data_IF_481868350015
#
_entry.id   IF_481868350015
#
_cell.length_a   1.000
_cell.length_b   1.000
_cell.length_c   1.000
_cell.angle_alpha   90.00
_cell.angle_beta   90.00
_cell.angle_gamma   90.00
#
_symmetry.space_group_name_H-M   'P 1'
#
loop_
_entity.id
_entity.type
_entity.pdbx_description
1 polymer ?
#
# COMPACT_ATOMS: atom_id res chain seq x y z
N UNK A 1 -9.49 13.80 8.68
CA UNK A 1 -9.95 13.92 7.56
C UNK A 1 -10.95 12.43 7.36
N UNK A 2 -12.30 12.54 7.52
CA UNK A 2 -12.77 11.49 7.51
C UNK A 2 -12.82 10.56 5.99
N UNK A 3 -12.26 9.24 6.14
CA UNK A 3 -12.46 8.64 4.24
C UNK A 3 -13.51 8.81 3.33
N UNK A 4 -13.47 8.97 2.42
CA UNK A 4 -14.49 9.00 1.38
C UNK A 4 -14.37 8.05 1.02
N UNK A 5 -15.56 6.79 1.15
CA UNK A 5 -16.35 5.58 0.17
C UNK A 5 -16.58 5.50 -0.77
N UNK A 6 -16.27 5.33 -2.10
CA UNK A 6 -16.76 5.26 -3.12
C UNK A 6 -16.72 3.93 -3.31
N UNK A 7 -18.21 3.45 -3.60
CA UNK A 7 -18.56 2.15 -4.15
C UNK A 7 -18.97 1.61 -5.32
N UNK A 8 -18.00 1.10 -6.02
CA UNK A 8 -19.04 0.57 -7.20
C UNK A 8 -19.41 -0.53 -7.53
N UNK A 9 -20.54 -1.27 -7.78
CA UNK A 9 -21.11 -2.85 -8.24
C UNK A 9 -20.77 -2.88 -9.60
N UNK A 10 -19.47 -3.84 -9.19
CA UNK A 10 -19.46 -4.82 -10.75
C UNK A 10 -20.56 -5.94 -11.12
N UNK A 11 -20.90 -6.78 -10.39
CA UNK A 11 -21.67 -8.21 -10.84
C UNK A 11 -22.39 -8.78 -9.40
N UNK A 12 -23.61 -9.31 -9.41
CA UNK A 12 -23.92 -9.75 -8.47
C UNK A 12 -23.96 -11.48 -9.30
N UNK A 13 -24.21 -12.41 -8.33
CA UNK A 13 -24.43 -13.39 -8.39
C UNK A 13 -25.16 -13.96 -7.16
N UNK A 14 -26.67 -14.40 -7.47
CA UNK A 14 -27.49 -15.27 -6.33
C UNK A 14 -27.36 -16.27 -6.02
N UNK A 15 -27.38 -17.29 -5.09
CA UNK A 15 -27.48 -18.45 -4.56
C UNK A 15 -28.49 -18.90 -3.89
N UNK A 16 -29.93 -19.11 -4.86
CA UNK A 16 -30.89 -19.39 -4.26
C UNK A 16 -31.36 -20.34 -2.99
N UNK A 17 -30.59 -21.57 -2.90
CA UNK A 17 -30.39 -22.30 -2.43
C UNK A 17 -29.63 -22.25 -0.93
N UNK A 18 -28.92 -21.43 -0.78
CA UNK A 18 -28.09 -21.14 0.23
C UNK A 18 -28.30 -19.64 0.59
N UNK A 19 -29.39 -19.12 0.60
CA UNK A 19 -29.97 -17.52 0.74
C UNK A 19 -28.45 -16.78 0.64
N UNK A 20 -27.33 -17.20 -0.40
CA UNK A 20 -26.42 -15.89 -0.46
C UNK A 20 -26.63 -15.29 -1.69
N UNK A 21 -25.99 -13.49 -1.29
CA UNK A 21 -25.78 -13.55 -2.48
C UNK A 21 -24.19 -12.68 -2.22
N UNK A 22 -23.51 -13.02 -3.46
CA UNK A 22 -21.62 -12.52 -3.98
C UNK A 22 -22.07 -11.60 -4.94
N UNK A 23 -21.50 -10.46 -4.31
CA UNK A 23 -21.44 -9.18 -4.94
C UNK A 23 -19.59 -8.81 -5.29
N UNK A 24 -19.78 -8.29 -6.32
CA UNK A 24 -18.35 -7.67 -6.87
C UNK A 24 -18.15 -6.28 -6.52
N UNK A 25 -17.37 -5.92 -6.18
CA UNK A 25 -17.20 -4.65 -5.87
C UNK A 25 -15.85 -3.97 -6.02
N UNK A 26 -16.02 -2.57 -6.17
CA UNK A 26 -14.75 -2.10 -6.20
C UNK A 26 -14.83 -1.03 -5.32
N UNK A 27 -14.11 -0.45 -4.78
CA UNK A 27 -13.80 0.53 -3.39
C UNK A 27 -12.82 1.49 -3.51
N UNK A 28 -13.07 2.50 -3.52
CA UNK A 28 -11.84 3.45 -3.67
C UNK A 28 -11.51 3.56 -2.05
N UNK A 29 -10.08 2.89 -1.74
CA UNK A 29 -9.82 3.16 -0.49
C UNK A 29 -8.85 4.40 -0.31
N UNK A 30 -8.70 5.60 0.61
CA UNK A 30 -8.05 6.55 0.61
C UNK A 30 -7.15 6.59 2.21
N UNK A 31 -5.97 5.91 2.09
CA UNK A 31 -5.45 5.19 3.75
C UNK A 31 -4.84 6.86 3.83
N UNK A 32 -4.88 7.11 5.39
CA UNK A 32 -3.87 8.37 5.57
C UNK A 32 -2.69 8.58 5.70
N UNK A 33 -1.95 7.02 5.70
CA UNK A 33 -0.38 6.96 5.47
C UNK A 33 -0.02 7.58 5.05
N UNK A 34 -0.40 7.78 3.32
CA UNK A 34 -0.21 7.99 2.32
C UNK A 34 -1.05 8.64 1.51
N UNK A 35 -1.40 10.11 1.39
CA UNK A 35 -2.65 10.85 1.27
C UNK A 35 -2.57 11.23 -0.47
N UNK A 36 -1.22 10.01 -1.30
CA UNK A 36 -1.27 10.38 -2.59
C UNK A 36 -1.61 9.03 -3.54
N UNK A 37 -1.68 7.98 -2.95
CA UNK A 37 -1.89 7.08 -4.05
C UNK A 37 -3.54 6.30 -3.37
N UNK A 38 -4.14 6.47 -3.97
CA UNK A 38 -5.73 6.28 -4.56
C UNK A 38 -5.72 4.75 -5.26
N UNK A 39 -5.86 3.85 -4.94
CA UNK A 39 -6.28 2.41 -5.57
C UNK A 39 -7.67 2.22 -5.69
N UNK A 40 -8.32 1.78 -6.61
CA UNK A 40 -9.31 0.87 -7.02
C UNK A 40 -9.21 -0.57 -6.46
N UNK A 41 -9.87 -0.89 -4.86
CA UNK A 41 -9.58 -2.28 -4.71
C UNK A 41 -10.36 -3.23 -4.89
N UNK A 42 -10.70 -3.95 -5.21
CA UNK A 42 -11.80 -5.12 -5.70
C UNK A 42 -12.01 -6.31 -4.84
N UNK A 43 -13.09 -5.82 -4.54
CA UNK A 43 -13.73 -6.84 -3.01
C UNK A 43 -14.60 -7.70 -3.65
N UNK A 44 -14.78 -8.96 -2.79
CA UNK A 44 -15.71 -10.00 -3.07
C UNK A 44 -16.46 -10.17 -1.38
N UNK A 45 -17.60 -9.15 -1.55
CA UNK A 45 -18.32 -9.30 -0.46
C UNK A 45 -19.73 -10.64 -0.88
N UNK A 46 -19.62 -11.58 0.58
CA UNK A 46 -20.66 -11.90 0.34
C UNK A 46 -21.33 -12.09 1.56
N UNK A 47 -23.15 -11.94 1.27
CA UNK A 47 -23.85 -11.48 1.90
C UNK A 47 -24.94 -12.98 2.23
N UNK A 48 -24.97 -13.26 3.37
CA UNK A 48 -26.13 -14.05 4.16
C UNK A 48 -27.60 -13.61 4.01
N UNK A 49 -28.55 -14.00 3.33
CA UNK A 49 -29.77 -13.38 3.26
C UNK A 49 -30.97 -14.46 4.00
N UNK A 50 -31.75 -13.69 4.63
CA UNK A 50 -32.80 -14.50 5.70
C UNK A 50 -34.23 -13.97 5.05
N UNK A 51 -35.31 -14.89 4.71
CA UNK A 51 -36.76 -14.53 4.36
C UNK A 51 -37.65 -14.19 5.81
N UNK A 52 -36.71 -14.48 6.52
CA UNK A 52 -37.65 -14.23 8.60
C UNK A 52 -36.78 -12.94 8.58
N UNK A 53 -37.64 -12.06 9.08
CA UNK A 53 -37.08 -10.60 9.71
C UNK A 53 -36.96 -10.83 11.61
N UNK A 54 -37.26 -12.13 12.29
CA UNK A 54 -37.39 -12.41 13.35
C UNK A 54 -38.23 -11.69 13.52
N UNK A 55 -38.90 -11.76 14.93
CA UNK A 55 -40.15 -11.79 15.84
C UNK A 55 -41.30 -9.78 15.51
N UNK A 56 -40.49 -9.19 14.38
CA UNK A 56 -40.72 -8.00 13.63
C UNK A 56 -42.03 -8.70 12.56
N UNK A 57 -42.95 -9.12 12.60
CA UNK A 57 -43.58 -9.31 11.56
C UNK A 57 -43.81 -8.07 10.43
N UNK A 58 -42.92 -7.55 9.47
CA UNK A 58 -42.91 -6.74 8.46
C UNK A 58 -43.63 -7.40 7.27
N UNK A 59 -44.90 -7.90 7.14
CA UNK A 59 -45.71 -8.12 6.35
C UNK A 59 -46.15 -6.91 5.86
N UNK A 60 -45.72 -6.54 4.56
CA UNK A 60 -45.93 -5.21 3.79
C UNK A 60 -46.60 -5.67 2.69
N UNK A 61 -47.58 -6.73 2.87
CA UNK A 61 -48.25 -7.76 1.73
C UNK A 61 -47.78 -8.73 1.25
N UNK A 62 -48.11 -9.12 -0.14
CA UNK A 62 -47.64 -10.25 -0.71
C UNK A 62 -46.24 -10.37 -1.15
N UNK A 63 -45.20 -9.51 -0.66
CA UNK A 63 -44.12 -9.51 -1.44
C UNK A 63 -43.12 -10.08 0.37
N UNK A 64 -42.55 -11.34 -0.47
CA UNK A 64 -40.90 -11.83 0.57
C UNK A 64 -39.80 -10.93 0.59
N UNK A 65 -39.33 -9.93 1.60
CA UNK A 65 -38.37 -9.88 1.65
C UNK A 65 -37.11 -10.01 1.94
N UNK A 66 -36.01 -9.90 1.04
CA UNK A 66 -34.73 -10.73 1.47
C UNK A 66 -34.39 -9.59 2.13
N UNK A 67 -33.70 -9.92 4.01
CA UNK A 67 -32.53 -9.53 4.79
C UNK A 67 -31.41 -9.69 4.45
N UNK A 68 -30.11 -8.61 5.32
CA UNK A 68 -28.96 -9.09 5.14
C UNK A 68 -28.71 -9.52 6.93
N UNK A 69 -28.49 -10.92 6.79
CA UNK A 69 -27.80 -11.55 8.90
C UNK A 69 -26.97 -10.72 8.85
N UNK A 70 -26.01 -11.69 7.36
CA UNK A 70 -24.41 -11.26 7.28
C UNK A 70 -23.36 -11.06 6.48
N UNK A 71 -22.63 -10.28 6.24
CA UNK A 71 -21.73 -9.70 5.53
C UNK A 71 -20.16 -10.27 5.51
N UNK A 72 -19.78 -11.08 4.93
CA UNK A 72 -18.33 -11.59 4.49
C UNK A 72 -17.47 -10.90 3.14
N UNK A 73 -16.71 -9.80 4.04
CA UNK A 73 -16.01 -8.70 3.22
C UNK A 73 -14.20 -9.65 2.71
N UNK A 74 -14.50 -10.33 1.56
CA UNK A 74 -13.35 -10.95 1.03
C UNK A 74 -12.10 -9.96 0.13
N UNK A 75 -10.89 -9.51 0.72
CA UNK A 75 -10.40 -8.96 0.40
C UNK A 75 -9.26 -9.83 -0.88
N UNK A 76 -9.01 -9.28 -2.02
CA UNK A 76 -8.36 -10.17 -2.81
C UNK A 76 -6.73 -10.25 -2.27
N UNK A 77 -6.24 -11.19 -2.15
CA UNK A 77 -4.60 -10.49 -1.77
C UNK A 77 -3.88 -10.16 -2.57
N UNK A 78 -4.01 -10.63 -4.08
CA UNK A 78 -3.53 -10.18 -5.65
C UNK A 78 -3.36 -8.16 -4.97
N UNK A 79 -4.41 -7.52 -4.80
CA UNK A 79 -4.36 -6.17 -4.26
C UNK A 79 -2.93 -5.53 -3.05
N UNK A 80 -2.74 -6.34 -1.96
CA UNK A 80 -1.95 -5.88 -1.14
C UNK A 80 -0.32 -5.91 -1.78
N UNK A 81 0.35 -6.58 -3.00
CA UNK A 81 1.55 -6.51 -3.07
C UNK A 81 1.19 -5.38 -4.18
N UNK A 82 0.62 -4.37 -5.03
CA UNK A 82 0.47 -3.45 -5.32
C UNK A 82 1.52 -2.43 -4.55
N UNK A 83 0.85 -2.45 -2.69
CA UNK A 83 1.19 -1.51 -1.99
C UNK A 83 3.15 -2.05 -1.32
N UNK A 84 3.64 -3.36 -1.55
CA UNK A 84 4.63 -3.81 -1.02
C UNK A 84 5.86 -3.92 -1.91
N UNK A 85 5.09 -4.33 -3.50
CA UNK A 85 6.30 -4.74 -4.58
C UNK A 85 6.95 -3.57 -4.32
N UNK A 86 7.01 -2.19 -4.96
CA UNK A 86 7.52 -1.11 -5.10
C UNK A 86 8.46 -0.60 -4.25
N UNK A 87 8.03 -1.01 -2.65
CA UNK A 87 8.70 -0.41 -1.64
C UNK A 87 10.32 -1.59 -1.37
N UNK A 88 9.57 -2.81 -1.56
CA UNK A 88 10.64 -4.33 -1.79
C UNK A 88 11.44 -4.18 -2.61
N UNK A 89 11.09 -4.02 -4.11
CA UNK A 89 12.00 -3.58 -5.27
C UNK A 89 12.93 -2.10 -4.47
N UNK A 90 12.52 -1.01 -4.39
CA UNK A 90 13.85 0.22 -4.04
C UNK A 90 14.28 0.00 -3.05
N UNK A 91 14.25 -1.06 -1.87
CA UNK A 91 15.10 -1.41 -0.74
C UNK A 91 15.74 -2.78 -1.09
N UNK A 92 15.63 -3.67 -2.32
CA UNK A 92 16.59 -4.46 -2.59
C UNK A 92 17.13 -3.90 -3.33
N UNK A 93 17.32 -2.95 -4.15
CA UNK A 93 18.16 -2.11 -5.39
C UNK A 93 19.02 -1.79 -4.24
N UNK A 94 18.46 -0.85 -3.17
CA UNK A 94 19.37 0.00 -2.03
C UNK A 94 20.42 -0.95 -1.50
N UNK A 95 19.77 -2.12 -0.93
CA UNK A 95 20.80 -2.93 -0.43
C UNK A 95 21.99 -3.55 -1.15
N UNK A 96 21.63 -3.97 -2.87
CA UNK A 96 22.42 -4.60 -3.75
C UNK A 96 23.65 -3.01 -4.13
N UNK A 97 23.01 -1.84 -4.19
CA UNK A 97 23.71 -1.34 -4.21
C UNK A 97 24.89 -0.53 -3.40
N UNK A 98 24.86 -0.64 -2.03
CA UNK A 98 25.45 -0.26 -0.68
C UNK A 98 26.76 -1.61 -1.08
N UNK A 99 26.34 -3.31 -1.87
CA UNK A 99 26.98 -4.01 -1.43
C UNK A 99 27.86 -3.74 -2.23
N UNK A 100 27.64 -3.43 -3.73
CA UNK A 100 28.36 -3.52 -5.13
C UNK A 100 29.08 -2.00 -4.79
N UNK A 101 28.49 -1.21 -4.13
CA UNK A 101 29.24 0.37 -3.88
C UNK A 101 30.80 0.01 -2.81
N UNK A 102 30.63 -0.73 -1.69
CA UNK A 102 31.41 -0.94 -0.79
C UNK A 102 32.81 -2.34 -1.52
N UNK A 103 32.08 -2.84 -2.70
CA UNK A 103 32.68 -3.69 -3.14
C UNK A 103 33.98 -3.17 -4.11
N UNK A 104 33.45 -2.40 -4.58
CA UNK A 104 33.92 -1.25 -5.67
C UNK A 104 35.47 -0.44 -4.70
N UNK A 105 34.78 -0.12 -3.57
CA UNK A 105 35.61 0.25 -2.52
C UNK A 105 37.11 -0.44 -2.30
N UNK A 106 36.60 -1.06 -1.94
CA UNK A 106 37.60 -2.65 -1.52
C UNK A 106 38.24 -2.87 -2.73
N UNK A 107 38.35 -2.78 -4.27
CA UNK A 107 39.09 -2.57 -5.28
C UNK A 107 39.44 -1.42 -5.87
N UNK A 108 39.38 -0.51 -5.10
CA UNK A 108 40.09 0.97 -5.48
C UNK A 108 40.15 1.59 -6.52
N UNK A 109 38.50 1.48 -7.17
CA UNK A 109 38.13 1.71 -8.37
C UNK A 109 37.26 2.70 -8.48
N UNK A 110 37.24 3.42 -7.42
CA UNK A 110 36.78 4.63 -7.04
C UNK A 110 37.21 5.28 -7.43
N UNK A 111 36.88 6.51 -8.58
CA UNK A 111 37.88 7.58 -8.82
C UNK A 111 37.94 9.07 -8.07
N UNK A 112 38.92 9.09 -7.80
CA UNK A 112 39.38 10.63 -6.97
C UNK A 112 38.48 11.48 -6.48
N UNK A 113 38.31 11.58 -7.83
CA UNK A 113 37.30 13.07 -7.83
C UNK A 113 35.89 13.11 -7.12
N UNK A 114 34.96 11.90 -7.14
CA UNK A 114 34.48 11.73 -6.06
C UNK A 114 34.51 11.62 -4.35
N UNK A 115 35.83 11.36 -3.87
CA UNK A 115 36.79 11.38 -2.61
C UNK A 115 37.04 12.91 -2.46
N UNK A 116 37.13 13.81 -3.07
CA UNK A 116 37.23 15.08 -3.11
C UNK A 116 36.04 16.27 -2.62
N UNK A 117 35.22 15.70 -2.33
CA UNK A 117 33.74 15.92 -1.31
C UNK A 117 33.95 16.15 -0.07
N UNK A 118 35.43 16.07 0.33
CA UNK A 118 35.58 16.05 1.73
C UNK A 118 35.28 17.72 2.09
N UNK A 119 35.04 17.78 3.56
CA UNK A 119 34.45 18.73 4.21
C UNK A 119 35.53 19.84 3.64
N UNK A 120 35.31 21.28 3.47
CA UNK A 120 36.43 22.06 3.07
C UNK A 120 37.42 23.08 4.84
N UNK A 121 36.85 22.60 5.34
CA UNK A 121 37.03 22.73 6.52
C UNK A 121 38.15 21.79 7.89
N UNK A 122 38.12 20.80 6.61
CA UNK A 122 39.92 19.38 7.12
C UNK A 122 40.59 19.62 5.99
N UNK A 123 40.77 20.47 4.86
CA UNK A 123 41.68 20.60 4.17
C UNK A 123 42.98 20.98 5.12
N UNK A 124 43.81 19.87 5.27
CA UNK A 124 45.19 19.96 5.89
C UNK A 124 46.41 20.82 4.99
N UNK A 125 45.64 20.58 3.58
CA UNK A 125 47.38 21.97 3.08
C UNK A 125 47.13 23.57 3.66
N UNK A 126 45.71 23.63 3.24
CA UNK A 126 45.34 24.94 3.75
C UNK A 126 45.52 25.78 5.24
N UNK A 127 45.35 24.63 6.45
CA UNK A 127 45.33 24.77 7.34
C UNK A 127 47.41 25.03 7.95
N UNK A 128 48.05 23.89 7.50
CA UNK A 128 49.26 24.14 7.35
C UNK A 128 49.92 25.92 6.87
N UNK A 129 49.62 26.16 5.33
CA UNK A 129 49.96 27.24 5.15
C UNK A 129 49.47 28.39 6.25
N UNK A 130 47.85 27.89 6.83
CA UNK A 130 47.60 29.08 7.69
C UNK A 130 48.39 29.69 8.78
N UNK A 131 49.25 28.08 9.63
CA UNK A 131 50.10 28.13 10.50
C UNK A 131 51.41 28.82 10.51
N UNK A 132 51.83 28.18 8.75
CA UNK A 132 53.25 29.08 8.16
C UNK A 132 53.26 30.35 8.14
N UNK A 133 51.52 30.71 8.08
CA UNK A 133 51.68 32.29 7.68
C UNK A 133 51.64 33.41 8.83
N UNK A 134 51.41 32.35 10.10
CA UNK A 134 50.69 33.17 11.48
C UNK A 134 52.87 33.00 12.40
N UNK A 135 53.33 32.28 11.49
CA UNK A 135 54.76 32.15 12.60
C UNK A 135 55.86 33.32 11.95
#
# INVERSE_FOLDING_TARGET
MSPQIELEVHSVAPDEPNLRLYATLSQIFSIWLNPFHVLPVMLTTILDLTTDPGDKNLTNGDKSFYYITMQDDLYQPTEYIKFVLPHAFVMFICIIGDFLLSWVDEKGYIPNFLLQGGNPVYDIDRKVSEIESES
#
